data_IF_978195756822
#
_entry.id   IF_978195756822
#
_cell.length_a   1.000
_cell.length_b   1.000
_cell.length_c   1.000
_cell.angle_alpha   90.00
_cell.angle_beta   90.00
_cell.angle_gamma   90.00
#
_symmetry.space_group_name_H-M   'P 1'
#
loop_
_entity.id
_entity.type
_entity.pdbx_description
1 polymer ?
#
# COMPACT_ATOMS: atom_id res chain seq x y z
N UNK A 1 16.71 -1.24 13.01
CA UNK A 1 17.05 -1.75 12.06
C UNK A 1 15.22 -1.66 11.09
N UNK A 2 14.87 -0.54 10.64
CA UNK A 2 15.57 0.32 9.67
C UNK A 2 14.36 1.27 9.79
N UNK A 3 14.45 2.71 9.88
CA UNK A 3 15.26 3.91 8.77
C UNK A 3 13.91 3.61 7.62
N UNK A 4 12.82 4.26 7.96
CA UNK A 4 11.87 4.27 7.35
C UNK A 4 12.46 5.12 6.11
N UNK A 5 13.29 4.50 5.05
CA UNK A 5 14.34 5.73 4.08
C UNK A 5 13.65 5.01 2.59
N UNK A 6 12.56 4.40 3.05
CA UNK A 6 11.77 4.53 1.19
C UNK A 6 11.09 5.19 0.40
N UNK A 7 11.93 6.47 -0.23
CA UNK A 7 10.96 7.22 -0.69
C UNK A 7 9.00 6.53 -1.44
N UNK A 8 9.87 5.49 -1.93
CA UNK A 8 8.43 4.85 -2.63
C UNK A 8 8.64 3.44 -1.66
N UNK A 9 7.45 2.89 -1.47
CA UNK A 9 6.39 1.61 -0.82
C UNK A 9 7.48 0.60 -1.93
N UNK A 10 7.65 0.26 -3.01
CA UNK A 10 8.13 -0.18 -3.72
C UNK A 10 9.52 -0.03 -4.35
N UNK A 11 10.30 -0.78 -4.83
CA UNK A 11 10.82 -0.97 -6.08
C UNK A 11 10.92 -1.64 -7.12
N UNK A 12 11.76 -1.26 -8.60
CA UNK A 12 11.71 -2.16 -9.47
C UNK A 12 12.29 -3.45 -9.24
N UNK A 13 12.62 -3.44 -8.22
CA UNK A 13 13.40 -5.07 -7.62
C UNK A 13 12.31 -5.72 -7.25
N UNK A 14 11.47 -5.15 -6.44
CA UNK A 14 10.25 -5.72 -5.96
C UNK A 14 9.28 -6.57 -6.80
N UNK A 15 9.08 -5.52 -7.59
CA UNK A 15 7.78 -5.88 -8.97
C UNK A 15 8.20 -7.34 -9.58
N UNK A 16 10.01 -7.18 -9.65
CA UNK A 16 10.68 -8.08 -10.64
C UNK A 16 10.20 -9.69 -9.40
N UNK A 17 9.90 -9.40 -8.15
CA UNK A 17 9.78 -10.66 -7.43
C UNK A 17 8.31 -11.88 -7.92
N UNK A 18 7.51 -10.70 -8.25
CA UNK A 18 6.46 -11.17 -8.49
C UNK A 18 6.04 -11.27 -9.98
N UNK A 19 6.63 -10.35 -11.43
CA UNK A 19 6.38 -10.65 -12.56
C UNK A 19 7.76 -10.80 -12.68
N UNK A 20 8.97 -11.82 -13.59
CA UNK A 20 9.96 -11.41 -13.36
C UNK A 20 10.73 -10.71 -14.52
N UNK A 21 9.40 -10.90 -15.91
CA UNK A 21 9.41 -10.26 -17.32
C UNK A 21 8.78 -9.14 -17.46
N UNK A 22 8.45 -8.56 -16.39
CA UNK A 22 7.63 -7.14 -16.30
C UNK A 22 8.37 -5.91 -17.36
N UNK A 23 9.21 -5.74 -17.03
CA UNK A 23 9.63 -4.63 -17.85
C UNK A 23 10.31 -5.14 -19.28
N UNK A 24 9.94 -6.09 -19.55
CA UNK A 24 10.61 -6.92 -21.19
C UNK A 24 9.61 -6.14 -22.14
N UNK A 25 8.20 -5.94 -21.31
CA UNK A 25 7.29 -5.65 -22.39
C UNK A 25 7.23 -4.43 -23.06
N UNK A 26 7.89 -3.24 -22.81
CA UNK A 26 8.46 -2.01 -23.84
C UNK A 26 8.12 -0.79 -22.56
N UNK A 27 8.00 -1.04 -21.50
CA UNK A 27 8.75 0.06 -20.45
C UNK A 27 9.67 -0.19 -19.35
N UNK A 28 10.42 0.39 -19.89
CA UNK A 28 11.90 -0.40 -18.98
C UNK A 28 11.50 0.38 -17.24
N UNK A 29 13.04 -0.04 -16.27
CA UNK A 29 13.06 -0.25 -15.36
C UNK A 29 13.00 1.18 -14.91
N UNK A 30 13.60 2.55 -15.79
CA UNK A 30 14.07 3.30 -15.63
C UNK A 30 13.30 4.82 -16.52
N UNK A 31 12.58 4.05 -17.04
CA UNK A 31 11.34 4.77 -17.98
C UNK A 31 10.98 5.60 -16.88
N UNK A 32 10.46 7.14 -17.36
CA UNK A 32 9.73 8.22 -16.71
C UNK A 32 8.63 7.61 -16.34
N UNK A 33 7.35 6.84 -16.69
CA UNK A 33 6.25 6.44 -16.56
C UNK A 33 6.68 5.32 -15.49
N UNK A 34 7.55 4.56 -15.64
CA UNK A 34 7.76 3.48 -14.34
C UNK A 34 8.26 4.46 -13.06
N UNK A 35 8.93 5.77 -12.87
CA UNK A 35 9.42 6.48 -12.01
C UNK A 35 7.58 7.22 -11.61
N UNK A 36 7.14 7.72 -12.16
CA UNK A 36 6.09 8.30 -11.50
C UNK A 36 4.87 7.42 -11.15
N UNK A 37 4.83 6.41 -11.73
CA UNK A 37 4.06 4.79 -10.67
C UNK A 37 4.40 4.15 -9.81
N UNK A 38 5.47 4.09 -9.33
CA UNK A 38 6.09 4.01 -8.01
C UNK A 38 5.96 4.91 -7.04
N UNK A 39 5.74 5.98 -7.62
CA UNK A 39 5.20 7.24 -6.58
C UNK A 39 3.80 7.57 -6.46
N UNK A 40 3.19 7.01 -7.32
CA UNK A 40 1.48 7.00 -7.20
C UNK A 40 1.54 5.59 -6.31
N UNK A 41 1.71 4.75 -6.53
CA UNK A 41 1.61 3.58 -5.61
C UNK A 41 1.80 3.84 -4.45
N UNK A 42 3.09 4.64 -4.08
CA UNK A 42 2.85 5.17 -2.54
C UNK A 42 2.01 6.14 -2.39
N UNK A 43 1.54 6.69 -3.22
CA UNK A 43 0.71 8.13 -2.79
C UNK A 43 -1.17 7.26 -2.14
N UNK A 44 -1.01 6.22 -3.54
CA UNK A 44 -2.53 5.38 -3.13
C UNK A 44 -2.33 4.61 -1.86
N UNK A 45 -1.20 3.99 -1.60
CA UNK A 45 -1.45 3.46 -0.60
C UNK A 45 -1.65 4.15 0.89
N UNK A 46 -0.86 5.66 0.69
CA UNK A 46 -1.30 6.32 2.17
C UNK A 46 -2.97 6.78 1.86
N UNK A 47 -3.22 6.85 1.21
CA UNK A 47 -4.35 7.83 0.74
C UNK A 47 -5.50 6.42 1.46
N UNK A 48 -5.30 5.65 0.80
CA UNK A 48 -6.26 3.76 1.48
C UNK A 48 -6.03 4.20 2.89
N UNK A 49 -4.68 4.48 3.55
CA UNK A 49 -4.89 4.36 4.83
C UNK A 49 -5.46 5.55 5.69
N UNK A 50 -5.26 6.74 5.46
CA UNK A 50 -5.86 7.66 5.42
C UNK A 50 -7.18 7.54 5.26
N UNK A 51 -7.79 7.14 4.18
CA UNK A 51 -9.25 7.17 4.63
C UNK A 51 -9.83 5.84 5.73
N UNK A 52 -9.18 4.48 5.30
CA UNK A 52 -9.66 3.30 6.00
C UNK A 52 -9.48 3.29 7.50
N UNK A 53 -8.28 3.49 7.69
CA UNK A 53 -7.49 3.29 9.08
C UNK A 53 -6.88 4.50 9.93
N UNK A 54 -7.10 5.57 9.38
CA UNK A 54 -6.69 6.86 10.22
C UNK A 54 -7.62 7.05 11.26
N UNK A 55 -8.94 6.93 10.54
CA UNK A 55 -10.19 7.85 11.21
C UNK A 55 -10.28 6.56 12.79
N UNK A 56 -10.18 5.35 12.10
CA UNK A 56 -10.37 4.11 13.55
C UNK A 56 -9.31 4.38 14.94
N UNK A 57 -7.91 4.39 14.09
CA UNK A 57 -7.20 4.35 15.05
C UNK A 57 -6.83 5.92 15.83
N UNK A 58 -7.09 7.61 14.88
CA UNK A 58 -7.01 8.25 15.85
C UNK A 58 -8.64 7.65 17.19
N UNK A 59 -9.25 7.91 16.85
CA UNK A 59 -10.57 7.62 17.82
C UNK A 59 -10.36 6.52 19.02
N UNK A 60 -9.44 5.67 18.77
CA UNK A 60 -8.78 4.92 19.78
C UNK A 60 -7.81 4.83 20.60
N UNK A 61 -6.85 5.89 19.68
CA UNK A 61 -5.76 6.52 20.99
C UNK A 61 -5.86 7.78 21.24
N UNK A 62 -6.29 9.00 20.83
CA UNK A 62 -7.10 10.30 21.20
C UNK A 62 -8.14 10.21 21.77
N UNK A 63 -7.98 10.31 23.18
CA UNK A 63 -9.37 10.51 24.37
C UNK A 63 -9.71 11.94 24.43
N UNK A 64 -8.40 12.93 24.12
CA UNK A 64 -9.00 14.66 23.98
C UNK A 64 -9.36 15.04 22.77
N UNK A 65 -10.84 15.75 23.02
CA UNK A 65 -11.78 15.65 21.85
C UNK A 65 -11.27 16.86 21.06
N UNK A 66 -10.00 17.83 21.57
CA UNK A 66 -9.47 19.10 21.29
C UNK A 66 -8.45 18.45 20.14
N UNK A 67 -7.62 17.62 20.37
CA UNK A 67 -7.16 16.60 19.44
C UNK A 67 -7.40 15.84 18.30
N UNK A 68 -8.31 15.01 18.93
CA UNK A 68 -9.06 14.00 17.99
C UNK A 68 -9.54 14.74 16.77
N UNK A 69 -10.25 15.73 16.51
CA UNK A 69 -10.32 16.73 15.24
C UNK A 69 -9.35 17.60 14.63
N UNK A 70 -8.17 17.59 15.10
CA UNK A 70 -6.85 18.44 14.56
C UNK A 70 -5.65 17.25 13.84
N UNK A 71 -5.65 16.12 14.58
CA UNK A 71 -4.55 15.07 14.49
C UNK A 71 -4.86 14.70 12.76
N UNK A 72 -3.76 14.77 12.38
CA UNK A 72 -3.34 13.89 10.89
C UNK A 72 -2.14 13.07 10.75
N UNK A 73 -2.86 12.17 10.40
CA UNK A 73 -1.81 11.09 9.29
C UNK A 73 -0.77 11.49 9.20
N UNK A 74 0.94 11.33 10.04
CA UNK A 74 2.01 11.54 9.01
C UNK A 74 2.35 10.63 8.49
N UNK A 75 3.07 10.54 6.85
CA UNK A 75 3.13 9.88 6.38
C UNK A 75 4.35 9.12 6.52
N UNK A 76 5.57 9.78 7.14
CA UNK A 76 6.80 9.48 7.91
C UNK A 76 6.81 8.41 8.90
N UNK A 77 5.92 8.12 9.34
CA UNK A 77 5.58 7.88 10.88
C UNK A 77 4.59 5.98 10.32
N UNK A 78 4.40 5.82 8.95
CA UNK A 78 4.08 4.68 8.88
C UNK A 78 5.13 4.09 8.17
N UNK A 79 4.87 2.55 8.30
CA UNK A 79 5.99 1.87 8.26
C UNK A 79 5.63 0.76 6.69
N UNK A 80 6.42 1.50 5.97
CA UNK A 80 5.97 1.67 4.38
C UNK A 80 6.45 0.38 3.54
N UNK A 81 7.33 -0.63 4.19
CA UNK A 81 7.87 -2.33 4.00
C UNK A 81 6.94 -3.18 3.89
N UNK A 82 6.25 -3.02 5.20
CA UNK A 82 4.57 -3.52 5.42
C UNK A 82 3.68 -3.72 4.33
N UNK A 83 3.86 -2.97 3.27
CA UNK A 83 3.06 -2.82 2.38
C UNK A 83 3.51 -3.46 0.87
N UNK A 84 4.65 -3.29 1.10
CA UNK A 84 5.63 -4.27 -0.34
C UNK A 84 4.94 -5.13 -1.19
N UNK A 85 4.38 -5.65 -0.66
CA UNK A 85 3.28 -7.08 -1.31
C UNK A 85 1.88 -6.11 -1.81
N UNK A 86 1.51 -5.80 -1.19
CA UNK A 86 0.17 -4.81 -1.97
C UNK A 86 0.77 -3.76 -2.69
N UNK A 87 1.62 -3.10 -2.33
CA UNK A 87 2.16 -2.00 -3.43
C UNK A 87 2.40 -2.85 -4.49
N UNK A 88 2.94 -3.74 -4.86
CA UNK A 88 3.40 -4.65 -6.23
C UNK A 88 2.10 -4.71 -6.99
N UNK A 89 1.05 -5.51 -6.17
CA UNK A 89 0.02 -6.12 -7.20
C UNK A 89 -0.45 -4.56 -7.01
N UNK A 90 -1.30 -3.16 -6.09
CA UNK A 90 -1.30 -1.90 -6.93
C UNK A 90 -0.54 -1.22 -8.26
N UNK A 91 0.34 -1.09 -7.86
CA UNK A 91 1.81 -0.91 -9.06
C UNK A 91 0.88 -1.75 -10.37
N UNK A 92 0.86 -2.84 -10.20
CA UNK A 92 0.90 -4.16 -11.54
C UNK A 92 -0.40 -3.73 -12.41
N UNK A 93 -1.75 -3.67 -11.55
CA UNK A 93 -2.79 -3.84 -11.94
C UNK A 93 -3.25 -2.18 -12.56
N UNK A 94 -3.00 -1.76 -11.31
CA UNK A 94 -3.87 -0.10 -11.46
C UNK A 94 -2.33 1.02 -12.39
N UNK A 95 -1.67 0.91 -12.68
CA UNK A 95 -0.71 2.12 -13.36
C UNK A 95 0.06 1.21 -14.63
N UNK A 96 0.64 -0.03 -14.34
CA UNK A 96 1.42 -0.44 -14.95
C UNK A 96 0.74 -1.32 -16.49
N UNK A 97 0.11 -2.10 -15.65
CA UNK A 97 -0.71 -3.29 -16.82
C UNK A 97 -1.28 -2.54 -17.88
N UNK A 98 -2.24 -1.09 -17.29
CA UNK A 98 -3.25 -0.42 -18.45
C UNK A 98 -2.35 -0.07 -19.27
N UNK A 99 -1.06 0.25 -19.03
CA UNK A 99 -0.14 1.14 -19.85
C UNK A 99 0.03 0.57 -21.27
N UNK A 100 0.16 -1.26 -21.17
CA UNK A 100 0.66 -1.41 -21.63
C UNK A 100 -0.75 -2.70 -22.47
N UNK A 101 -1.87 -2.53 -21.89
CA UNK A 101 -3.20 -3.09 -23.09
C UNK A 101 -3.59 -2.22 -24.10
N UNK A 102 -4.05 -2.89 -24.94
CA UNK A 102 -5.05 -2.13 -25.92
C UNK A 102 -6.16 -2.35 -25.98
N UNK A 103 -7.27 -2.82 -24.86
CA UNK A 103 -8.40 -2.70 -24.44
C UNK A 103 -8.97 -3.03 -25.66
N UNK A 104 -9.24 -4.75 -25.46
CA UNK A 104 -9.73 -5.30 -26.69
C UNK A 104 -11.27 -5.45 -26.18
N UNK A 105 -12.37 -6.06 -27.08
CA UNK A 105 -13.42 -6.42 -26.83
C UNK A 105 -13.89 -7.24 -25.61
N UNK A 106 -14.62 -7.54 -24.58
CA UNK A 106 -14.20 -8.75 -23.71
C UNK A 106 -14.23 -9.78 -24.57
N UNK A 107 -14.67 -10.37 -25.59
CA UNK A 107 -14.61 -11.81 -26.13
C UNK A 107 -13.16 -12.25 -26.47
N UNK A 108 -11.89 -10.97 -26.34
CA UNK A 108 -10.47 -10.91 -26.87
C UNK A 108 -9.75 -10.71 -25.90
N UNK A 109 -9.92 -10.69 -24.78
CA UNK A 109 -9.30 -10.26 -23.57
C UNK A 109 -7.68 -10.63 -23.85
N UNK A 110 -6.81 -9.44 -23.71
CA UNK A 110 -5.13 -9.63 -24.04
C UNK A 110 -4.89 -10.12 -22.53
N UNK A 111 -3.67 -10.63 -22.87
CA UNK A 111 -3.10 -10.89 -21.32
C UNK A 111 -2.93 -10.43 -20.21
N UNK A 112 -2.74 -8.93 -20.56
CA UNK A 112 -2.53 -7.94 -19.41
C UNK A 112 -3.95 -7.67 -18.79
N UNK A 113 -5.15 -7.65 -19.69
CA UNK A 113 -6.15 -7.93 -18.74
C UNK A 113 -6.75 -8.59 -17.98
N UNK A 114 -6.50 -10.00 -18.42
CA UNK A 114 -6.17 -10.78 -17.64
C UNK A 114 -4.85 -10.64 -15.88
N UNK A 115 -4.17 -10.35 -16.27
CA UNK A 115 -3.08 -9.79 -15.23
C UNK A 115 -3.78 -8.67 -14.45
N UNK A 116 -4.38 -7.87 -14.97
CA UNK A 116 -4.62 -7.11 -14.13
C UNK A 116 -6.03 -7.23 -13.07
N UNK A 117 -6.76 -8.37 -13.87
CA UNK A 117 -8.19 -9.07 -12.82
C UNK A 117 -7.28 -9.74 -11.58
N UNK A 118 -6.54 -10.58 -12.01
CA UNK A 118 -5.71 -11.48 -10.48
C UNK A 118 -4.69 -10.22 -9.81
N UNK A 119 -3.98 -9.15 -10.11
CA UNK A 119 -3.24 -8.23 -9.16
C UNK A 119 -4.07 -7.28 -8.81
N UNK A 120 -5.80 -7.12 -9.18
CA UNK A 120 -7.15 -6.28 -8.08
C UNK A 120 -7.55 -7.09 -7.34
N UNK A 121 -7.44 -8.56 -7.34
CA UNK A 121 -8.19 -9.41 -6.65
C UNK A 121 -6.76 -9.52 -5.27
N UNK A 122 -5.73 -9.99 -5.74
CA UNK A 122 -4.53 -9.78 -4.59
C UNK A 122 -4.51 -8.71 -3.53
N UNK A 123 -4.24 -7.80 -4.64
CA UNK A 123 -4.26 -6.05 -3.73
C UNK A 123 -5.57 -6.39 -2.77
N UNK A 124 -6.33 -6.20 -3.03
CA UNK A 124 -7.53 -6.38 -2.24
C UNK A 124 -8.01 -7.33 -1.08
N UNK A 125 -7.26 -8.60 -1.27
CA UNK A 125 -7.15 -9.64 -0.49
C UNK A 125 -5.82 -8.80 0.65
N UNK A 126 -4.47 -8.79 0.33
CA UNK A 126 -3.17 -8.15 0.73
C UNK A 126 -3.80 -7.40 1.83
N UNK A 127 -4.63 -6.06 0.91
CA UNK A 127 -4.65 -4.77 2.24
C UNK A 127 -5.46 -4.99 2.52
N UNK A 128 -6.53 -5.45 2.89
CA UNK A 128 -7.66 -6.20 3.82
C UNK A 128 -6.77 -6.99 5.17
N UNK A 129 -6.17 -7.76 4.65
CA UNK A 129 -5.29 -9.00 5.48
C UNK A 129 -4.28 -8.05 6.60
N UNK A 130 -3.78 -7.03 5.46
CA UNK A 130 -2.62 -5.73 6.90
C UNK A 130 -3.93 -5.00 7.42
N UNK A 131 -4.95 -4.30 7.17
CA UNK A 131 -5.62 -3.10 7.88
C UNK A 131 -5.96 -4.41 9.27
N UNK A 132 -6.47 -5.48 8.38
CA UNK A 132 -6.57 -6.64 10.03
C UNK A 132 -5.64 -7.06 11.01
N UNK A 133 -4.53 -7.33 10.63
CA UNK A 133 -3.40 -7.71 10.90
C UNK A 133 -3.11 -6.15 12.51
N UNK A 134 -2.90 -5.39 11.84
CA UNK A 134 -2.75 -3.68 12.38
C UNK A 134 -1.67 -3.03 11.76
N UNK A 135 -1.83 -1.84 11.24
CA UNK A 135 -0.97 -0.94 11.00
C UNK A 135 0.09 -0.68 11.56
N UNK A 136 1.42 -0.25 11.08
CA UNK A 136 2.59 0.15 12.13
C UNK A 136 2.53 1.12 12.06
N UNK A 137 2.58 1.80 13.27
CA UNK A 137 2.53 3.29 13.04
C UNK A 137 3.46 4.38 14.28
N UNK A 138 4.38 4.52 14.17
CA UNK A 138 5.56 5.21 15.13
C UNK A 138 4.85 6.34 15.72
N UNK A 139 4.01 6.01 16.54
CA UNK A 139 3.08 6.85 17.42
C UNK A 139 4.20 8.34 18.35
N UNK A 140 5.21 7.74 18.80
CA UNK A 140 6.17 8.29 19.62
C UNK A 140 7.07 9.56 18.61
N UNK A 141 7.37 9.02 17.43
CA UNK A 141 8.31 9.41 16.73
C UNK A 141 9.86 8.47 17.07
N UNK A 142 9.50 7.61 17.75
CA UNK A 142 10.91 6.94 18.82
C UNK A 142 11.65 6.67 17.44
N UNK A 143 11.66 6.04 15.94
CA UNK A 143 12.24 5.54 14.94
C UNK A 143 12.40 4.07 15.26
N UNK A 144 11.17 3.66 16.26
CA UNK A 144 11.02 2.42 16.58
C UNK A 144 9.70 1.75 16.61
N UNK A 145 9.22 0.52 16.12
CA UNK A 145 7.84 0.44 16.02
C UNK A 145 7.26 -0.80 17.14
N UNK A 146 6.84 -0.35 18.27
CA UNK A 146 6.33 -0.94 19.23
C UNK A 146 5.75 -1.89 18.73
N UNK A 147 4.69 -3.40 20.05
CA UNK A 147 3.56 -4.05 19.58
C UNK A 147 2.78 -3.22 19.62
N UNK A 148 2.92 -2.60 20.61
CA UNK A 148 1.35 -1.66 21.18
C UNK A 148 1.08 -0.32 20.36
N UNK A 149 2.24 0.11 19.67
CA UNK A 149 1.58 0.49 18.64
C UNK A 149 1.08 0.54 16.88
N UNK A 150 1.22 -1.22 16.56
CA UNK A 150 0.18 -1.49 16.22
C UNK A 150 -1.25 -1.93 16.72
N UNK A 151 -1.82 -1.21 15.37
CA UNK A 151 -3.42 -0.41 15.83
C UNK A 151 -4.38 -1.61 14.38
N UNK A 152 -4.92 -2.51 14.68
CA UNK A 152 -5.65 -3.32 13.55
C UNK A 152 -7.04 -2.80 13.43
N UNK A 153 -7.73 -2.57 11.76
CA UNK A 153 -8.86 -1.83 11.44
C UNK A 153 -10.29 -2.37 12.32
N UNK A 154 -10.15 -3.45 12.68
CA UNK A 154 -11.09 -4.70 13.52
C UNK A 154 -10.39 -5.00 14.54
N UNK A 155 -11.72 -4.65 15.52
CA UNK A 155 -11.27 -4.86 16.86
C UNK A 155 -11.23 -6.33 17.28
N UNK A 156 -11.12 -7.61 16.63
CA UNK A 156 -11.28 -8.98 16.89
C UNK A 156 -10.21 -9.29 17.52
N UNK A 157 -8.80 -8.23 17.74
CA UNK A 157 -8.18 -8.54 19.58
C UNK A 157 -8.02 -7.73 20.23
N UNK A 158 -9.37 -7.37 20.64
CA UNK A 158 -9.78 -6.52 21.67
C UNK A 158 -10.27 -7.65 22.49
N UNK A 159 -9.60 -8.00 23.50
CA UNK A 159 -10.21 -8.87 24.82
C UNK A 159 -10.86 -7.32 25.47
N UNK A 160 -12.05 -7.19 25.50
CA UNK A 160 -12.71 -6.43 26.32
C UNK A 160 -12.50 -6.64 27.63
N UNK A 161 -11.53 -5.54 28.35
CA UNK A 161 -11.41 -6.00 29.89
C UNK A 161 -12.69 -5.35 30.75
#
# INVERSE_FOLDING_TARGET
MANYTGANVITTSDVLKYQPDAFDFGISTTATETVNFLAQTTNDILRELRIRWWPVYKTNVYTDITVLNTAEMVDTKVNLDQFERAGVYLFLHRFYLPALTKFRPEADKDRFERMIEHYTGEYNKELTAILEDGVEYDSDASGTISVNERESLHGSRRLTR
#
